data_IF_705322023272
#
_entry.id   IF_705322023272
#
_cell.length_a   1.000
_cell.length_b   1.000
_cell.length_c   1.000
_cell.angle_alpha   90.00
_cell.angle_beta   90.00
_cell.angle_gamma   90.00
#
_symmetry.space_group_name_H-M   'P 1'
#
loop_
_entity.id
_entity.type
_entity.pdbx_description
1 polymer ?
#
# COMPACT_ATOMS: atom_id res chain seq x y z
N UNK A 1 -11.58 -4.63 8.77
CA UNK A 1 -11.40 -6.17 8.61
C UNK A 1 -9.88 -6.10 9.39
N UNK A 2 -10.10 -6.66 10.07
CA UNK A 2 -9.09 -6.79 11.23
C UNK A 2 -8.28 -8.30 11.02
N UNK A 3 -6.65 -7.89 10.83
CA UNK A 3 -5.93 -9.18 10.72
C UNK A 3 -5.12 -9.40 11.68
N UNK A 4 -4.60 -10.59 12.37
CA UNK A 4 -3.95 -10.63 13.25
C UNK A 4 -3.09 -11.51 12.55
N UNK A 5 -1.28 -10.97 12.99
CA UNK A 5 -0.14 -11.31 12.33
C UNK A 5 0.76 -11.61 13.92
N UNK A 6 1.37 -12.60 13.85
CA UNK A 6 2.75 -12.53 15.04
C UNK A 6 3.60 -12.12 14.11
N UNK A 7 4.74 -11.31 14.96
CA UNK A 7 5.96 -10.85 14.05
C UNK A 7 6.68 -10.83 15.70
N UNK A 8 7.99 -10.96 15.57
CA UNK A 8 8.70 -11.82 16.50
C UNK A 8 7.99 -12.06 17.83
N UNK A 9 7.17 -13.35 18.03
CA UNK A 9 6.88 -13.71 18.99
C UNK A 9 5.29 -13.30 19.64
N UNK A 10 4.89 -12.23 19.23
CA UNK A 10 4.37 -11.18 19.78
C UNK A 10 3.39 -11.02 18.78
N UNK A 11 1.78 -10.80 18.82
CA UNK A 11 0.63 -10.99 18.16
C UNK A 11 0.50 -9.27 17.60
N UNK A 12 0.33 -8.71 16.60
CA UNK A 12 -0.45 -7.45 16.35
C UNK A 12 -1.64 -7.73 15.47
N UNK A 13 -2.25 -6.88 15.81
CA UNK A 13 -3.90 -6.80 15.46
C UNK A 13 -3.85 -5.50 14.15
N UNK A 14 -3.50 -5.51 12.86
CA UNK A 14 -3.32 -4.89 12.11
C UNK A 14 -5.00 -4.67 11.33
N UNK A 15 -5.75 -2.81 11.63
CA UNK A 15 -7.13 -2.63 11.31
C UNK A 15 -7.16 -1.76 10.62
N UNK A 16 -7.34 -1.56 9.04
CA UNK A 16 -6.68 -0.17 8.25
C UNK A 16 -8.76 0.05 8.58
N UNK A 17 -8.90 0.98 8.65
CA UNK A 17 -10.27 1.68 8.23
C UNK A 17 -9.53 2.91 7.34
N UNK A 18 -11.17 3.35 6.53
CA UNK A 18 -10.74 4.09 5.15
C UNK A 18 -10.27 5.92 5.78
N UNK A 19 -10.95 6.36 6.84
CA UNK A 19 -10.24 7.05 7.47
C UNK A 19 -8.95 7.23 8.15
N UNK A 20 -8.37 5.99 8.12
CA UNK A 20 -6.77 6.03 8.51
C UNK A 20 -6.48 5.90 6.92
N UNK A 21 -6.86 5.52 6.42
CA UNK A 21 -6.07 4.86 4.80
C UNK A 21 -6.23 6.31 4.44
N UNK A 22 -6.86 6.80 4.58
CA UNK A 22 -6.83 8.85 3.75
C UNK A 22 -5.92 9.50 4.52
N UNK A 23 -5.84 9.33 5.54
CA UNK A 23 -5.27 10.38 6.64
C UNK A 23 -3.12 10.21 6.40
N UNK A 24 -3.59 8.71 6.59
CA UNK A 24 -2.32 8.56 6.83
C UNK A 24 -1.14 7.59 5.84
N UNK A 25 -1.87 7.45 4.49
CA UNK A 25 -1.15 7.12 3.32
C UNK A 25 -1.66 8.07 1.99
N UNK A 26 -2.56 8.03 1.47
CA UNK A 26 -3.03 8.65 1.24
C UNK A 26 -2.50 10.48 0.77
N UNK A 27 -3.33 10.93 1.83
CA UNK A 27 -2.65 12.38 2.48
C UNK A 27 -1.03 12.78 2.60
N UNK A 28 -0.84 11.86 2.79
CA UNK A 28 0.81 11.96 3.38
C UNK A 28 1.79 12.02 2.54
N UNK A 29 2.46 13.36 3.24
CA UNK A 29 3.01 14.13 2.15
C UNK A 29 4.35 13.34 1.54
N UNK A 30 4.81 12.31 2.13
CA UNK A 30 6.05 11.91 1.62
C UNK A 30 5.40 10.93 0.30
N UNK A 31 4.37 10.24 0.60
CA UNK A 31 3.83 9.69 -0.46
C UNK A 31 3.49 10.57 -1.85
N UNK A 32 2.23 11.45 -1.43
CA UNK A 32 2.28 12.32 -2.42
C UNK A 32 3.47 12.55 -3.46
N UNK A 33 4.05 12.83 -2.93
CA UNK A 33 5.41 13.46 -3.18
C UNK A 33 6.17 12.70 -4.14
N UNK A 34 6.14 11.19 -3.91
CA UNK A 34 6.85 10.42 -4.80
C UNK A 34 5.76 10.04 -5.28
N UNK A 35 4.35 10.07 -5.67
CA UNK A 35 3.49 9.67 -6.44
C UNK A 35 3.67 10.97 -7.13
N UNK A 36 3.76 12.16 -7.21
CA UNK A 36 4.15 13.11 -8.29
C UNK A 36 5.06 13.28 -8.81
N UNK A 37 6.22 12.55 -8.30
CA UNK A 37 7.57 12.21 -9.30
C UNK A 37 7.00 11.52 -10.32
N UNK A 38 5.95 10.05 -9.90
CA UNK A 38 6.13 9.17 -10.69
C UNK A 38 5.58 10.13 -12.00
N UNK A 39 4.43 10.62 -11.67
CA UNK A 39 3.18 11.49 -12.58
C UNK A 39 4.15 12.21 -13.71
N UNK A 40 5.63 13.09 -13.43
CA UNK A 40 6.25 13.71 -13.94
C UNK A 40 7.30 13.33 -14.64
N UNK A 41 7.21 12.09 -14.41
CA UNK A 41 8.19 11.14 -15.21
C UNK A 41 7.15 10.37 -15.92
N UNK A 42 6.11 9.97 -15.64
CA UNK A 42 5.24 9.50 -16.90
C UNK A 42 5.22 10.65 -18.03
N UNK A 43 4.55 11.33 -17.76
CA UNK A 43 4.35 12.96 -18.52
C UNK A 43 5.80 13.03 -19.74
N UNK A 44 6.71 13.34 -18.94
CA UNK A 44 7.67 13.58 -19.36
C UNK A 44 8.48 12.28 -20.76
N UNK A 45 7.89 11.45 -20.29
CA UNK A 45 8.27 10.09 -21.03
C UNK A 45 7.36 10.27 -22.12
N UNK A 46 6.24 10.97 -22.11
CA UNK A 46 5.44 10.66 -23.09
C UNK A 46 4.33 9.06 -23.30
N UNK A 47 4.01 8.74 -22.17
CA UNK A 47 2.79 8.26 -21.44
C UNK A 47 1.79 8.16 -22.39
N UNK A 48 1.64 7.34 -23.55
CA UNK A 48 0.26 6.81 -24.03
C UNK A 48 -0.57 5.80 -23.50
N UNK A 49 -1.98 6.21 -24.46
CA UNK A 49 -3.26 5.56 -24.14
C UNK A 49 -4.70 6.14 -24.19
N UNK A 50 -5.51 5.53 -24.34
CA UNK A 50 -6.79 6.12 -24.74
C UNK A 50 -7.45 6.01 -22.83
N UNK A 51 -7.26 4.90 -22.24
CA UNK A 51 -7.59 4.87 -21.30
C UNK A 51 -6.93 4.40 -19.88
N UNK A 52 -7.49 4.16 -18.89
CA UNK A 52 -6.62 3.95 -17.88
C UNK A 52 -5.64 3.16 -17.78
N UNK A 53 -6.65 1.74 -18.34
CA UNK A 53 -5.81 0.06 -18.42
C UNK A 53 -4.56 0.42 -19.55
N UNK A 54 -4.35 1.08 -20.70
CA UNK A 54 -3.66 1.55 -21.34
C UNK A 54 -2.65 2.40 -20.86
N UNK A 55 -2.97 3.27 -20.22
CA UNK A 55 -2.01 4.56 -19.87
C UNK A 55 -1.35 4.13 -18.55
N UNK A 56 -2.01 2.88 -17.69
CA UNK A 56 -1.32 2.39 -16.51
C UNK A 56 -0.22 1.45 -16.95
N UNK A 57 -0.37 0.38 -18.10
CA UNK A 57 0.64 -0.15 -18.72
C UNK A 57 1.91 0.71 -18.92
N UNK A 58 1.48 1.83 -20.02
CA UNK A 58 2.32 2.78 -20.29
C UNK A 58 3.11 3.08 -19.34
N UNK A 59 2.58 3.77 -18.44
CA UNK A 59 3.71 4.05 -16.83
C UNK A 59 4.81 3.13 -16.46
N UNK A 60 3.85 1.82 -16.48
CA UNK A 60 5.02 0.55 -15.64
C UNK A 60 5.62 0.07 -16.60
N UNK A 61 5.82 0.31 -18.00
CA UNK A 61 6.79 0.04 -19.02
C UNK A 61 7.94 1.09 -19.27
N UNK A 62 7.22 2.23 -18.67
CA UNK A 62 8.27 3.42 -18.59
C UNK A 62 9.27 3.34 -17.26
N UNK A 63 8.29 2.97 -16.10
CA UNK A 63 9.17 2.81 -14.39
C UNK A 63 10.35 1.42 -15.19
N UNK A 64 9.72 0.23 -15.55
CA UNK A 64 10.52 -0.78 -15.56
C UNK A 64 11.82 -0.62 -16.21
N UNK A 65 11.48 0.54 -17.49
CA UNK A 65 12.64 0.75 -18.43
C UNK A 65 13.78 2.15 -17.67
N UNK A 66 13.49 2.81 -16.85
CA UNK A 66 13.74 3.74 -16.14
C UNK A 66 14.42 4.01 -15.03
N UNK A 67 13.82 3.36 -14.14
CA UNK A 67 13.77 3.40 -12.76
C UNK A 67 13.44 2.18 -11.94
N UNK A 68 14.11 0.95 -11.83
CA UNK A 68 13.82 0.08 -10.71
C UNK A 68 13.78 0.45 -9.37
N UNK A 69 14.71 1.37 -9.55
CA UNK A 69 14.34 2.07 -7.29
C UNK A 69 13.99 2.92 -7.10
N UNK A 70 13.32 3.40 -8.04
CA UNK A 70 11.44 4.33 -7.89
C UNK A 70 10.89 3.32 -7.37
N UNK A 71 10.30 1.88 -7.98
CA UNK A 71 9.54 1.19 -8.06
C UNK A 71 9.61 1.03 -6.34
N UNK A 72 11.18 0.58 -6.32
CA UNK A 72 10.96 -0.07 -4.91
C UNK A 72 10.99 0.78 -4.08
N UNK A 73 11.29 2.39 -3.95
CA UNK A 73 11.10 3.52 -3.01
C UNK A 73 9.27 3.66 -2.94
N UNK A 74 8.63 3.41 -3.77
CA UNK A 74 7.34 3.80 -3.85
C UNK A 74 6.88 2.77 -2.90
N UNK A 75 7.15 1.16 -3.19
CA UNK A 75 6.21 0.19 -2.51
C UNK A 75 6.78 0.31 -0.77
N UNK A 76 8.14 0.20 -0.68
CA UNK A 76 8.63 0.33 0.44
C UNK A 76 8.02 1.95 1.04
N UNK A 77 7.28 2.97 0.92
CA UNK A 77 6.97 3.94 1.26
C UNK A 77 5.37 3.64 1.66
N UNK A 78 5.43 3.01 0.70
CA UNK A 78 3.58 2.74 1.02
C UNK A 78 3.41 1.59 1.53
N UNK A 79 4.33 0.69 1.99
CA UNK A 79 3.90 -0.22 3.25
C UNK A 79 4.19 0.36 4.43
N UNK A 80 5.39 1.34 4.61
CA UNK A 80 5.14 1.84 5.56
C UNK A 80 3.94 2.43 6.47
N UNK A 81 3.61 3.03 5.41
CA UNK A 81 2.08 4.10 5.30
C UNK A 81 0.95 3.20 5.93
N UNK A 82 1.06 2.32 5.02
CA UNK A 82 -0.03 1.25 5.32
C UNK A 82 0.00 0.42 6.37
N UNK A 83 1.25 0.03 7.12
CA UNK A 83 1.69 -0.57 8.40
C UNK A 83 1.67 0.33 9.53
N UNK A 84 1.71 1.49 9.81
CA UNK A 84 1.28 2.73 10.56
C UNK A 84 -0.17 3.44 10.74
N UNK A 85 -0.87 3.43 9.50
CA UNK A 85 -2.39 3.46 9.49
C UNK A 85 -3.25 1.91 10.40
N UNK A 86 -2.66 0.94 9.65
CA UNK A 86 -3.39 -0.36 10.32
C UNK A 86 -3.16 -0.46 11.94
N UNK A 87 -2.47 0.02 12.13
CA UNK A 87 -1.89 -0.08 13.76
C UNK A 87 -2.33 0.96 14.50
N UNK A 88 -2.33 2.04 14.35
CA UNK A 88 -2.38 3.10 15.10
C UNK A 88 -4.06 2.86 15.55
N UNK A 89 -4.86 2.57 15.24
CA UNK A 89 -5.65 2.14 15.60
C UNK A 89 -5.96 1.50 17.26
N UNK A 90 -5.24 0.33 17.21
CA UNK A 90 -5.28 -0.57 18.41
C UNK A 90 -4.09 -0.23 18.94
N UNK A 91 -3.30 0.53 18.42
CA UNK A 91 -2.04 0.88 19.23
C UNK A 91 -1.80 2.14 19.00
N UNK A 92 -2.64 3.57 19.84
CA UNK A 92 -2.78 4.76 19.62
C UNK A 92 -1.59 5.00 20.13
N UNK A 93 -0.45 4.78 20.77
CA UNK A 93 0.75 4.89 21.20
C UNK A 93 1.59 4.93 20.18
N UNK A 94 1.80 4.25 19.29
CA UNK A 94 2.97 3.51 18.21
C UNK A 94 3.05 4.71 17.75
N UNK A 95 4.36 4.87 17.44
CA UNK A 95 5.58 5.45 16.81
C UNK A 95 5.73 4.79 15.22
N UNK A 96 6.59 6.20 14.12
CA UNK A 96 6.36 5.78 13.00
C UNK A 96 7.78 4.51 13.10
N UNK A 97 8.71 5.03 14.09
CA UNK A 97 9.70 3.88 14.00
C UNK A 97 9.67 3.01 14.30
N UNK A 98 8.62 2.46 15.22
CA UNK A 98 8.17 1.13 15.95
C UNK A 98 7.70 0.75 14.67
N UNK A 99 7.05 1.07 14.34
CA UNK A 99 5.67 0.75 13.18
C UNK A 99 7.07 0.07 11.99
N UNK A 100 7.49 1.02 11.89
CA UNK A 100 8.87 0.72 10.13
C UNK A 100 9.94 -0.52 10.66
N UNK A 101 9.89 -0.47 12.61
CA UNK A 101 10.71 -1.78 13.15
C UNK A 101 10.44 -2.88 12.85
N UNK A 102 8.46 -3.10 13.40
CA UNK A 102 7.93 -4.14 12.94
C UNK A 102 7.94 -4.52 11.59
N UNK A 103 7.69 -3.86 10.49
CA UNK A 103 7.63 -3.91 8.68
C UNK A 103 9.11 -4.88 8.54
N UNK A 104 9.76 -3.92 9.23
CA UNK A 104 11.64 -5.07 8.99
C UNK A 104 11.19 -6.42 9.67
N UNK A 105 11.06 -6.35 10.75
CA UNK A 105 10.92 -7.87 11.20
C UNK A 105 9.78 -8.64 10.47
N UNK A 106 8.93 -7.95 10.11
CA UNK A 106 7.70 -8.87 9.60
C UNK A 106 8.70 -9.34 7.56
N UNK A 107 9.14 -8.45 7.55
CA UNK A 107 9.84 -9.43 5.82
C UNK A 107 10.61 -9.91 6.55
N UNK A 108 11.56 -9.56 7.57
CA UNK A 108 12.73 -10.61 7.68
C UNK A 108 11.99 -12.29 8.45
N UNK A 109 11.43 -12.04 9.50
CA UNK A 109 10.57 -13.31 9.14
C UNK A 109 9.52 -14.18 8.05
N UNK A 110 8.73 -13.59 7.66
CA UNK A 110 7.88 -13.86 6.46
C UNK A 110 8.51 -14.01 4.93
N UNK A 111 8.75 -12.70 4.87
CA UNK A 111 9.37 -12.42 2.87
C UNK A 111 8.52 -11.38 2.57
N UNK A 112 9.22 -10.63 1.57
CA UNK A 112 8.81 -9.36 0.89
C UNK A 112 7.07 -9.65 0.60
N UNK A 113 6.97 -10.85 -0.03
CA UNK A 113 6.16 -11.20 -0.78
C UNK A 113 4.84 -11.27 0.37
N UNK A 114 5.00 -11.85 1.26
CA UNK A 114 4.10 -12.54 2.40
C UNK A 114 3.63 -10.96 2.85
N UNK A 115 4.57 -9.84 2.92
CA UNK A 115 4.27 -8.63 3.64
C UNK A 115 3.14 -7.61 2.94
N UNK A 116 3.58 -8.22 1.22
CA UNK A 116 3.01 -7.26 0.48
C UNK A 116 1.54 -7.77 0.16
N UNK A 117 1.29 -9.14 0.10
CA UNK A 117 -0.11 -9.24 0.08
C UNK A 117 -0.48 -9.15 1.27
N UNK A 118 -0.25 -9.06 2.68
CA UNK A 118 -0.44 -8.57 3.88
C UNK A 118 -1.23 -6.96 3.42
N UNK A 119 -0.29 -6.03 2.92
CA UNK A 119 -0.93 -4.67 2.73
C UNK A 119 -1.79 -4.91 1.75
N UNK A 120 -1.81 -5.83 0.45
CA UNK A 120 -2.64 -5.62 -0.56
C UNK A 120 -4.21 -6.27 0.12
N UNK A 121 -4.72 -7.05 1.34
CA UNK A 121 -5.20 -7.54 1.60
C UNK A 121 -5.90 -6.41 2.80
N UNK A 122 -5.26 -5.42 3.73
CA UNK A 122 -5.77 -4.61 4.45
C UNK A 122 -6.23 -3.57 3.47
N UNK A 123 -5.38 -3.03 2.13
CA UNK A 123 -6.25 -2.30 1.50
C UNK A 123 -7.53 -2.04 0.68
N UNK A 124 -7.61 -4.18 0.07
CA UNK A 124 -8.45 -4.39 -0.73
C UNK A 124 -9.91 -4.18 -0.76
N UNK A 125 -10.33 -3.50 0.52
CA UNK A 125 -11.87 -2.70 0.74
C UNK A 125 -11.51 -0.95 0.13
N UNK A 126 -10.75 -0.74 -0.04
CA UNK A 126 -10.23 0.52 -0.44
C UNK A 126 -9.87 0.79 -2.24
N UNK A 127 -9.40 0.28 -2.57
CA UNK A 127 -8.42 0.21 -4.10
C UNK A 127 -9.45 -0.79 -4.56
N UNK A 128 -10.15 0.28 -6.10
CA UNK A 128 -10.77 -1.01 -6.78
C UNK A 128 -9.88 -1.10 -8.43
N UNK A 129 -9.49 -2.62 -8.03
CA UNK A 129 -8.67 -3.33 -8.89
C UNK A 129 -9.71 -3.54 -9.97
N UNK A 130 -9.40 -3.02 -11.07
CA UNK A 130 -10.04 -4.37 -12.38
C UNK A 130 -11.61 -4.20 -11.98
N UNK A 131 -12.30 -4.74 -12.71
CA UNK A 131 -13.72 -5.00 -12.76
C UNK A 131 -14.01 -6.00 -11.30
N UNK A 132 -14.64 -5.93 -10.62
CA UNK A 132 -15.11 -5.93 -9.64
C UNK A 132 -16.58 -6.51 -9.77
N UNK A 133 -17.09 -7.32 -9.93
CA UNK A 133 -17.99 -8.27 -10.15
C UNK A 133 -19.15 -7.76 -9.08
N UNK A 134 -20.08 -7.10 -9.36
CA UNK A 134 -20.91 -6.63 -9.38
C UNK A 134 -22.28 -7.39 -8.68
N UNK A 135 -22.03 -8.53 -8.16
CA UNK A 135 -22.61 -8.81 -7.06
C UNK A 135 -22.92 -8.22 -5.85
N UNK A 136 -23.33 -8.45 -5.75
CA UNK A 136 -23.67 -8.62 -4.60
C UNK A 136 -23.06 -8.19 -3.39
N UNK A 137 -23.17 -7.54 -2.60
CA UNK A 137 -22.76 -7.38 -1.89
C UNK A 137 -23.67 -8.47 -0.67
N UNK A 138 -24.00 -9.45 -1.04
CA UNK A 138 -24.26 -10.32 0.04
C UNK A 138 -23.37 -10.43 0.80
N UNK A 139 -22.83 -10.14 1.69
CA UNK A 139 -22.11 -10.74 2.43
C UNK A 139 -22.55 -10.62 3.34
N UNK A 140 -22.19 -11.63 4.68
CA UNK A 140 -22.28 -11.14 5.45
C UNK A 140 -21.02 -10.95 6.10
N UNK A 141 -20.98 -10.22 6.86
CA UNK A 141 -20.33 -9.56 7.51
C UNK A 141 -20.33 -9.58 9.44
N UNK A 142 -19.85 -10.95 9.93
CA UNK A 142 -19.65 -11.22 11.40
C UNK A 142 -19.35 -10.23 11.86
#
# INVERSE_FOLDING_TARGET
>A
MAIAIEINEKEYTFDLSRENYRKYVLHDPEYSAIQNKLAQLSMSKGVKGKNEGEIAKSVAEIIVENDVLLVREINMIEQEKIFFASLIKNYPDITVEKSNELLDMAIKEYGEEEVASLCKDLTANFIQVGEQPKKKMMRRVI
#
